data_IF_545891643265
#
_entry.id   IF_545891643265
#
_cell.length_a   1.000
_cell.length_b   1.000
_cell.length_c   1.000
_cell.angle_alpha   90.00
_cell.angle_beta   90.00
_cell.angle_gamma   90.00
#
_symmetry.space_group_name_H-M   'P 1'
#
loop_
_entity.id
_entity.type
_entity.pdbx_description
1 polymer ?
#
# COMPACT_ATOMS: atom_id res chain seq x y z
N UNK A 1 -3.55 -25.63 -6.14
CA UNK A 1 -3.44 -24.00 -6.62
C UNK A 1 -2.97 -23.57 -5.51
N UNK A 2 -3.66 -23.07 -4.64
CA UNK A 2 -3.34 -21.53 -3.89
C UNK A 2 -2.12 -21.78 -3.12
N UNK A 3 -1.43 -22.90 -2.39
CA UNK A 3 -0.49 -22.80 -1.94
C UNK A 3 1.09 -22.19 -2.67
N UNK A 4 0.82 -22.44 -4.23
CA UNK A 4 2.18 -22.64 -4.98
C UNK A 4 1.82 -21.16 -4.91
N UNK A 5 0.73 -20.06 -5.12
CA UNK A 5 0.74 -18.95 -5.43
C UNK A 5 1.53 -17.88 -3.97
N UNK A 6 0.73 -18.42 -2.92
CA UNK A 6 1.52 -17.70 -1.56
C UNK A 6 3.20 -18.11 -1.16
N UNK A 7 3.51 -19.78 -1.78
CA UNK A 7 4.73 -19.92 -1.92
C UNK A 7 5.87 -19.17 -3.19
N UNK A 8 4.79 -18.51 -3.78
CA UNK A 8 5.79 -17.27 -4.75
C UNK A 8 5.68 -16.16 -4.57
N UNK A 9 4.96 -15.77 -3.54
CA UNK A 9 4.56 -14.77 -3.58
C UNK A 9 5.59 -14.07 -2.40
N UNK A 10 5.61 -15.20 -1.02
CA UNK A 10 6.80 -14.74 -0.38
C UNK A 10 8.05 -14.83 -0.80
N UNK A 11 8.50 -16.12 -1.89
CA UNK A 11 9.64 -15.91 -2.57
C UNK A 11 9.78 -14.03 -3.52
N UNK A 12 9.12 -13.89 -3.98
CA UNK A 12 8.74 -11.90 -4.62
C UNK A 12 9.16 -11.36 -3.78
N UNK A 13 8.48 -11.15 -2.40
CA UNK A 13 9.05 -10.29 -0.97
C UNK A 13 10.18 -10.57 -0.41
N UNK A 14 10.98 -11.59 -0.38
CA UNK A 14 11.94 -12.41 0.17
C UNK A 14 13.11 -11.44 -0.90
N UNK A 15 12.70 -11.90 -2.36
CA UNK A 15 13.92 -10.91 -3.39
C UNK A 15 13.62 -9.44 -3.09
N UNK A 16 12.43 -8.78 -2.91
CA UNK A 16 12.18 -7.34 -2.84
C UNK A 16 13.02 -6.89 -1.69
N UNK A 17 12.85 -7.45 -0.40
CA UNK A 17 13.28 -7.43 0.73
C UNK A 17 15.11 -7.28 0.17
N UNK A 18 15.69 -8.04 -0.13
CA UNK A 18 17.40 -8.64 -0.73
C UNK A 18 17.86 -7.14 -1.44
N UNK A 19 16.99 -6.98 -2.46
CA UNK A 19 17.39 -5.72 -3.38
C UNK A 19 17.43 -4.51 -2.34
N UNK A 20 16.14 -4.05 -2.12
CA UNK A 20 16.25 -3.07 -0.92
C UNK A 20 16.94 -2.36 -0.17
N UNK A 21 17.72 -3.81 0.46
CA UNK A 21 18.67 -3.37 1.16
C UNK A 21 20.31 -3.46 0.37
N UNK A 22 20.15 -3.70 -0.97
CA UNK A 22 21.46 -3.19 -1.61
C UNK A 22 20.88 -2.06 -2.20
N UNK A 23 20.20 -1.65 -2.58
CA UNK A 23 20.13 -0.33 -3.01
C UNK A 23 20.01 0.57 -2.00
N UNK A 24 19.37 0.12 -0.85
CA UNK A 24 20.67 1.49 0.31
C UNK A 24 21.36 1.85 0.64
N UNK A 25 22.55 0.34 0.60
CA UNK A 25 24.03 0.69 0.79
C UNK A 25 24.46 1.50 -0.28
N UNK A 26 23.93 1.00 -1.84
CA UNK A 26 24.41 2.03 -2.88
C UNK A 26 23.48 3.92 -2.44
N UNK A 27 22.61 3.90 -2.38
CA UNK A 27 22.27 4.78 -2.08
C UNK A 27 22.67 6.04 -0.83
N UNK A 28 23.16 5.18 -0.32
CA UNK A 28 24.03 5.66 1.50
C UNK A 28 25.69 5.80 0.93
N UNK A 29 26.22 5.35 0.09
CA UNK A 29 27.44 5.33 -0.80
C UNK A 29 27.86 6.41 -1.50
N UNK A 30 26.52 7.03 -2.40
CA UNK A 30 26.48 8.17 -2.69
C UNK A 30 25.80 9.07 -1.78
N UNK A 31 25.81 9.00 -0.45
CA UNK A 31 25.09 10.40 0.20
C UNK A 31 23.97 10.82 -0.39
N UNK A 32 23.08 9.77 -0.57
CA UNK A 32 21.76 10.16 -1.11
C UNK A 32 20.42 9.95 0.68
N UNK A 33 20.88 11.04 1.21
CA UNK A 33 19.79 10.68 2.28
C UNK A 33 18.83 10.60 2.36
N UNK A 34 18.19 11.69 1.55
CA UNK A 34 16.36 11.05 1.33
C UNK A 34 16.26 10.18 0.65
N UNK A 35 17.02 10.06 -0.13
CA UNK A 35 16.78 8.07 -1.00
C UNK A 35 17.30 7.14 -0.37
N UNK A 36 18.06 7.37 0.17
CA UNK A 36 18.31 6.06 1.49
C UNK A 36 17.40 5.71 2.16
N UNK A 37 16.41 6.97 2.72
CA UNK A 37 15.22 6.82 3.90
C UNK A 37 14.24 6.23 3.07
N UNK A 38 13.97 6.59 1.77
CA UNK A 38 12.58 6.11 1.07
C UNK A 38 13.00 4.85 1.25
N UNK A 39 14.15 4.20 0.83
CA UNK A 39 14.38 2.64 0.53
C UNK A 39 14.51 2.27 1.66
N UNK A 40 14.87 2.30 2.77
CA UNK A 40 14.41 2.33 4.21
C UNK A 40 13.10 2.18 4.73
N UNK A 41 12.27 2.98 4.18
CA UNK A 41 11.14 3.07 4.92
C UNK A 41 9.99 1.71 3.80
N UNK A 42 10.70 1.47 2.27
CA UNK A 42 10.69 0.52 1.67
C UNK A 42 10.63 -0.79 2.73
N UNK A 43 11.99 -0.90 2.74
CA UNK A 43 12.21 -1.95 3.45
C UNK A 43 11.65 -2.30 4.52
N UNK A 44 11.37 -2.06 5.44
CA UNK A 44 10.27 -2.09 6.75
C UNK A 44 8.79 -2.32 6.43
N UNK A 45 8.52 -1.74 5.18
CA UNK A 45 7.26 -2.02 4.42
C UNK A 45 7.13 -3.62 4.01
N UNK A 46 7.86 -3.87 3.28
CA UNK A 46 8.15 -5.27 3.00
C UNK A 46 8.54 -6.49 4.14
N UNK A 47 8.81 -6.38 4.79
CA UNK A 47 9.23 -6.97 6.05
C UNK A 47 7.67 -7.10 6.98
N UNK A 48 7.22 -6.02 6.99
CA UNK A 48 5.74 -6.14 7.85
C UNK A 48 4.57 -6.80 6.79
N UNK A 49 4.86 -6.62 5.35
CA UNK A 49 4.43 -7.58 4.84
C UNK A 49 4.58 -8.84 4.87
N UNK A 50 5.63 -9.89 5.13
CA UNK A 50 6.14 -10.93 5.09
C UNK A 50 5.62 -11.01 6.35
N UNK A 51 5.31 -10.75 7.77
CA UNK A 51 4.98 -10.63 8.51
C UNK A 51 3.95 -11.38 8.99
N UNK A 52 2.99 -10.37 8.18
CA UNK A 52 1.34 -10.50 8.22
C UNK A 52 0.88 -9.56 9.11
N UNK A 53 1.57 -8.34 9.44
CA UNK A 53 1.65 -7.50 10.19
C UNK A 53 0.67 -6.10 9.69
N UNK A 54 0.55 -6.29 8.02
CA UNK A 54 -0.26 -5.32 7.72
C UNK A 54 -1.01 -5.48 6.47
N UNK A 55 -2.14 -5.43 6.51
CA UNK A 55 -3.02 -6.09 5.16
C UNK A 55 -2.99 -5.24 3.72
N UNK A 56 -2.24 -6.19 3.05
CA UNK A 56 -1.93 -5.45 1.42
C UNK A 56 -2.67 -4.59 0.77
N UNK A 57 -2.91 -3.35 1.78
CA UNK A 57 -3.91 -2.51 1.13
C UNK A 57 -4.08 -1.32 1.86
N UNK A 58 -3.54 -0.26 1.75
CA UNK A 58 -3.61 1.42 2.42
C UNK A 58 -4.79 1.55 1.31
N UNK A 59 -5.67 1.22 0.49
CA UNK A 59 -6.77 1.24 0.15
C UNK A 59 -8.47 -0.21 0.08
N UNK A 60 -7.93 -0.65 1.32
CA UNK A 60 -8.91 -1.85 2.03
C UNK A 60 -10.13 -0.90 2.38
N UNK A 61 -10.73 0.25 1.83
CA UNK A 61 -11.87 0.84 2.54
C UNK A 61 -12.72 -0.04 1.75
N UNK A 62 -14.11 -0.83 1.80
CA UNK A 62 -14.38 -1.40 1.53
C UNK A 62 -15.57 0.06 1.11
N UNK A 63 -15.63 0.78 0.22
CA UNK A 63 -16.83 1.77 -0.15
C UNK A 63 -17.71 1.60 0.20
N UNK A 64 -17.90 2.39 1.61
CA UNK A 64 -19.70 1.66 2.17
C UNK A 64 -20.73 2.32 1.19
N UNK A 65 -21.69 1.61 0.55
CA UNK A 65 -22.62 2.82 -0.13
C UNK A 65 -23.15 4.16 0.51
N UNK A 66 -23.20 3.70 1.56
CA UNK A 66 -23.75 4.94 2.32
C UNK A 66 -23.78 6.11 2.17
N UNK A 67 -22.21 6.24 1.00
CA UNK A 67 -21.99 8.03 0.89
C UNK A 67 -23.35 8.38 -0.18
N UNK A 68 -23.79 7.31 -1.18
CA UNK A 68 -25.38 7.84 -1.75
C UNK A 68 -25.96 8.55 -0.75
N UNK A 69 -26.00 9.55 -0.29
CA UNK A 69 -27.17 10.74 0.67
C UNK A 69 -28.22 10.72 -0.79
N UNK A 70 -29.50 10.47 -0.73
CA UNK A 70 -29.75 11.02 -1.99
C UNK A 70 -30.51 12.46 -2.24
N UNK A 71 -30.10 13.09 -2.88
CA UNK A 71 -30.35 14.48 -3.31
C UNK A 71 -31.50 14.32 -2.73
N UNK A 72 -32.28 14.88 -2.68
CA UNK A 72 -34.07 14.95 -2.37
C UNK A 72 -34.23 16.63 -2.69
N UNK A 73 -34.36 16.87 -4.26
CA UNK A 73 -34.62 18.21 -4.39
C UNK A 73 -35.86 19.11 -3.90
N UNK A 74 -35.92 19.40 -2.59
CA UNK A 74 -36.94 20.25 -1.72
C UNK A 74 -37.77 21.37 -2.35
N UNK A 75 -38.73 21.44 -2.76
CA UNK A 75 -40.26 22.41 -2.74
C UNK A 75 -40.13 22.90 -4.31
N UNK A 76 -41.20 22.54 -4.84
CA UNK A 76 -42.39 23.16 -5.76
C UNK A 76 -42.57 24.59 -4.95
N UNK A 77 -41.92 25.36 -5.53
CA UNK A 77 -42.45 26.92 -5.40
C UNK A 77 -43.37 27.10 -6.34
N UNK A 78 -44.79 27.18 -6.01
CA UNK A 78 -46.00 27.74 -6.89
C UNK A 78 -45.91 29.12 -6.38
N UNK A 79 -45.73 29.94 -7.77
CA UNK A 79 -46.37 31.38 -8.36
C UNK A 79 -47.81 31.23 -8.24
N UNK A 80 -48.21 32.34 -7.44
CA UNK A 80 -49.57 32.71 -8.04
C UNK A 80 -49.66 33.79 -9.61
#
# INVERSE_FOLDING_TARGET
MQQQLNRRRTDTLDYMQSMLGQMRTMAQAERCDMLAYLIEMAYVEVSDIIRGDRPLRVGGEQRNPATAVPFDPARKVKFQ
#
